data_IF_871909771889
#
_entry.id   IF_871909771889
#
_cell.length_a   1.000
_cell.length_b   1.000
_cell.length_c   1.000
_cell.angle_alpha   90.00
_cell.angle_beta   90.00
_cell.angle_gamma   90.00
#
_symmetry.space_group_name_H-M   'P 1'
#
loop_
_entity.id
_entity.type
_entity.pdbx_description
1 polymer ?
2 polymer ?
3 non-polymer ?
#
# COMPACT_ATOMS: atom_id res chain seq x y z
N UNK A 1 2.88 -7.63 -38.61
CA UNK A 1 2.33 -7.87 -37.26
C UNK A 1 3.34 -7.42 -36.19
N UNK A 2 2.90 -6.35 -35.54
CA UNK A 2 3.68 -5.71 -34.46
C UNK A 2 3.47 -6.43 -33.14
N UNK A 3 4.43 -7.33 -32.84
CA UNK A 3 4.47 -8.16 -31.64
C UNK A 3 4.49 -7.31 -30.37
N UNK A 4 3.32 -7.09 -29.82
CA UNK A 4 3.08 -6.29 -28.64
C UNK A 4 4.29 -6.14 -27.71
N UNK A 5 4.54 -4.89 -27.36
CA UNK A 5 5.65 -4.56 -26.46
C UNK A 5 5.25 -4.91 -25.04
N UNK A 6 6.30 -5.15 -24.23
CA UNK A 6 6.06 -5.48 -22.81
C UNK A 6 5.45 -4.26 -22.12
N UNK A 7 5.68 -3.06 -22.60
CA UNK A 7 5.14 -1.83 -22.06
C UNK A 7 3.70 -2.20 -21.65
N UNK A 8 2.92 -2.37 -22.69
CA UNK A 8 1.49 -2.69 -22.55
C UNK A 8 1.27 -3.93 -21.74
N UNK A 9 1.92 -5.04 -22.10
CA UNK A 9 1.76 -6.30 -21.36
C UNK A 9 1.91 -6.09 -19.86
N UNK A 10 2.87 -5.38 -19.35
CA UNK A 10 2.96 -5.18 -17.90
C UNK A 10 1.92 -4.13 -17.47
N UNK A 11 1.93 -3.05 -18.21
CA UNK A 11 1.09 -1.87 -17.96
C UNK A 11 -0.34 -2.37 -17.67
N UNK A 12 -0.88 -3.13 -18.55
CA UNK A 12 -2.20 -3.72 -18.50
C UNK A 12 -2.43 -4.60 -17.27
N UNK A 13 -1.47 -5.39 -16.86
CA UNK A 13 -1.65 -6.28 -15.69
C UNK A 13 -1.68 -5.43 -14.44
N UNK A 14 -0.83 -4.44 -14.38
CA UNK A 14 -0.76 -3.54 -13.18
C UNK A 14 -2.14 -3.02 -12.83
N UNK A 15 -2.96 -2.59 -13.75
CA UNK A 15 -4.32 -2.13 -13.41
C UNK A 15 -5.13 -3.30 -12.83
N UNK A 16 -5.09 -4.44 -13.51
CA UNK A 16 -5.83 -5.59 -13.00
C UNK A 16 -5.34 -5.87 -11.56
N UNK A 17 -4.05 -6.02 -11.28
CA UNK A 17 -3.60 -6.26 -9.89
C UNK A 17 -4.26 -5.26 -8.95
N UNK A 18 -4.20 -4.01 -9.37
CA UNK A 18 -4.75 -2.85 -8.65
C UNK A 18 -6.24 -2.87 -8.36
N UNK A 19 -7.09 -3.24 -9.30
CA UNK A 19 -8.55 -3.27 -9.06
C UNK A 19 -8.88 -4.35 -8.01
N UNK A 20 -8.14 -5.46 -8.17
CA UNK A 20 -8.17 -6.62 -7.29
C UNK A 20 -7.71 -6.06 -5.92
N UNK A 21 -6.60 -5.38 -5.77
CA UNK A 21 -6.15 -4.79 -4.49
C UNK A 21 -7.07 -3.79 -3.80
N UNK A 22 -7.77 -2.89 -4.49
CA UNK A 22 -8.68 -1.93 -3.89
C UNK A 22 -9.99 -2.56 -3.43
N UNK A 23 -10.41 -3.49 -4.30
CA UNK A 23 -11.68 -4.22 -4.07
C UNK A 23 -11.67 -4.85 -2.67
N UNK A 24 -10.64 -5.59 -2.39
CA UNK A 24 -10.41 -6.28 -1.16
C UNK A 24 -10.18 -5.33 0.01
N UNK A 25 -9.64 -4.14 -0.24
CA UNK A 25 -9.38 -3.21 0.90
C UNK A 25 -10.73 -2.64 1.36
N UNK A 26 -11.34 -2.05 0.36
CA UNK A 26 -12.64 -1.37 0.53
C UNK A 26 -13.64 -2.25 1.21
N UNK A 27 -14.07 -3.34 0.60
CA UNK A 27 -15.01 -4.34 1.07
C UNK A 27 -14.64 -4.79 2.48
N UNK A 28 -13.37 -5.14 2.68
CA UNK A 28 -12.96 -5.56 4.02
C UNK A 28 -13.25 -4.39 4.96
N UNK A 29 -12.76 -3.20 4.67
CA UNK A 29 -13.06 -2.04 5.57
C UNK A 29 -14.58 -2.00 5.71
N UNK A 30 -15.28 -2.09 4.59
CA UNK A 30 -16.74 -2.06 4.57
C UNK A 30 -17.26 -3.10 5.56
N UNK A 31 -16.85 -4.34 5.40
CA UNK A 31 -17.34 -5.46 6.21
C UNK A 31 -16.99 -5.40 7.68
N UNK A 32 -15.71 -5.27 8.01
CA UNK A 32 -15.35 -5.24 9.46
C UNK A 32 -16.19 -4.18 10.15
N UNK A 33 -16.29 -3.05 9.51
CA UNK A 33 -17.04 -1.86 9.91
C UNK A 33 -18.47 -2.24 10.28
N UNK A 34 -19.18 -3.06 9.55
CA UNK A 34 -20.57 -3.47 9.79
C UNK A 34 -20.88 -4.71 10.60
N UNK A 35 -20.31 -5.84 10.28
CA UNK A 35 -20.47 -7.13 10.94
C UNK A 35 -19.12 -7.39 11.61
N UNK A 36 -19.17 -7.76 12.86
CA UNK A 36 -17.92 -8.12 13.63
C UNK A 36 -17.06 -6.93 13.91
N UNK A 37 -17.63 -5.84 14.44
CA UNK A 37 -16.89 -4.65 14.68
C UNK A 37 -16.14 -4.23 15.87
N UNK A 38 -16.31 -4.59 17.15
CA UNK A 38 -15.44 -3.90 18.17
C UNK A 38 -14.60 -4.68 19.07
N UNK A 39 -14.93 -5.07 20.29
CA UNK A 39 -13.98 -5.87 21.12
C UNK A 39 -13.77 -7.22 20.48
N UNK A 40 -14.75 -7.63 19.69
CA UNK A 40 -14.67 -8.90 18.95
C UNK A 40 -13.67 -8.84 17.79
N UNK A 41 -13.42 -7.65 17.27
CA UNK A 41 -12.54 -7.31 16.18
C UNK A 41 -11.83 -8.55 15.63
N UNK A 42 -10.60 -8.73 16.03
CA UNK A 42 -9.79 -9.84 15.55
C UNK A 42 -9.91 -11.20 16.17
N UNK A 43 -11.13 -11.70 16.03
CA UNK A 43 -11.44 -13.08 16.53
C UNK A 43 -10.96 -14.00 15.44
N UNK A 44 -10.84 -13.46 14.21
CA UNK A 44 -10.33 -14.22 13.08
C UNK A 44 -8.86 -14.55 13.43
N UNK A 45 -8.26 -13.75 14.25
CA UNK A 45 -6.86 -13.89 14.63
C UNK A 45 -6.81 -14.44 16.02
N UNK A 46 -7.96 -14.86 16.50
CA UNK A 46 -8.29 -15.46 17.79
C UNK A 46 -7.07 -16.00 18.54
N UNK A 47 -6.54 -17.04 17.95
CA UNK A 47 -5.38 -17.84 18.35
C UNK A 47 -4.98 -18.51 17.05
N UNK A 48 -3.77 -18.95 16.89
CA UNK A 48 -3.29 -19.63 15.65
C UNK A 48 -4.38 -20.12 14.73
N UNK A 49 -5.15 -21.04 15.28
CA UNK A 49 -6.29 -21.71 14.67
C UNK A 49 -6.83 -20.94 13.46
N UNK A 50 -7.67 -19.99 13.83
CA UNK A 50 -8.43 -19.08 13.04
C UNK A 50 -7.65 -18.22 12.08
N UNK A 51 -6.70 -17.44 12.56
CA UNK A 51 -5.86 -16.49 11.90
C UNK A 51 -5.11 -16.84 10.62
N UNK A 52 -4.47 -18.01 10.62
CA UNK A 52 -3.66 -18.45 9.50
C UNK A 52 -4.46 -18.52 8.22
N UNK A 53 -3.75 -18.27 7.10
CA UNK A 53 -4.36 -18.30 5.78
C UNK A 53 -3.79 -19.48 4.99
N UNK A 54 -4.70 -20.17 4.36
CA UNK A 54 -4.33 -21.32 3.50
C UNK A 54 -3.35 -20.90 2.41
N UNK A 55 -3.32 -19.64 2.05
CA UNK A 55 -2.48 -18.97 1.08
C UNK A 55 -1.15 -18.52 1.70
N UNK A 56 -0.62 -19.43 2.52
CA UNK A 56 0.59 -19.38 3.30
C UNK A 56 1.47 -20.64 3.18
N UNK A 57 0.97 -21.65 2.50
CA UNK A 57 1.59 -22.95 2.22
C UNK A 57 2.50 -22.89 0.98
N UNK A 58 2.69 -21.69 0.47
CA UNK A 58 3.44 -21.13 -0.58
C UNK A 58 4.46 -20.13 0.12
N UNK A 59 5.69 -20.53 0.01
CA UNK A 59 6.75 -19.72 0.60
C UNK A 59 7.02 -18.44 -0.18
N UNK A 60 6.49 -17.34 0.32
CA UNK A 60 6.55 -15.96 -0.12
C UNK A 60 7.51 -15.13 0.74
N UNK A 61 8.23 -14.24 0.10
CA UNK A 61 9.23 -13.37 0.74
C UNK A 61 8.66 -12.37 1.70
N UNK A 62 9.37 -11.99 2.75
CA UNK A 62 8.81 -11.03 3.72
C UNK A 62 9.61 -9.80 4.09
N UNK A 63 10.36 -9.24 3.17
CA UNK A 63 11.19 -8.05 3.38
C UNK A 63 11.60 -7.59 1.95
N UNK A 64 12.22 -6.44 1.97
CA UNK A 64 12.74 -5.80 0.73
C UNK A 64 13.73 -6.85 0.19
N UNK A 65 14.87 -6.83 0.84
CA UNK A 65 16.02 -7.68 0.61
C UNK A 65 15.66 -8.97 -0.04
N UNK A 66 15.01 -9.89 0.65
CA UNK A 66 14.59 -11.17 0.12
C UNK A 66 13.50 -11.19 -0.93
N UNK A 67 12.78 -10.12 -1.13
CA UNK A 67 11.71 -9.99 -2.09
C UNK A 67 12.27 -9.42 -3.40
N UNK A 68 13.48 -8.99 -3.24
CA UNK A 68 14.40 -8.40 -4.20
C UNK A 68 15.44 -9.49 -4.52
N UNK A 69 15.27 -10.56 -3.76
CA UNK A 69 16.10 -11.75 -3.82
C UNK A 69 15.46 -12.70 -4.82
N UNK A 70 14.15 -12.83 -4.94
CA UNK A 70 13.64 -13.82 -5.95
C UNK A 70 13.62 -13.32 -7.37
N UNK A 71 14.23 -14.09 -8.29
CA UNK A 71 14.31 -13.74 -9.71
C UNK A 71 12.96 -13.39 -10.32
N UNK A 72 13.06 -12.63 -11.41
CA UNK A 72 11.87 -12.22 -12.17
C UNK A 72 10.95 -13.40 -12.35
N UNK A 73 11.48 -14.53 -12.78
CA UNK A 73 10.57 -15.70 -12.94
C UNK A 73 10.06 -16.12 -11.56
N UNK A 74 10.97 -16.22 -10.60
CA UNK A 74 10.66 -16.62 -9.24
C UNK A 74 9.53 -15.76 -8.69
N UNK A 75 9.64 -14.46 -8.79
CA UNK A 75 8.58 -13.56 -8.34
C UNK A 75 7.27 -13.76 -9.08
N UNK A 76 7.27 -13.85 -10.42
CA UNK A 76 6.05 -13.98 -11.21
C UNK A 76 5.11 -15.13 -10.80
N UNK A 77 5.70 -16.27 -10.55
CA UNK A 77 5.10 -17.52 -10.17
C UNK A 77 4.20 -17.48 -8.94
N UNK A 78 4.76 -16.92 -7.87
CA UNK A 78 3.97 -16.86 -6.60
C UNK A 78 2.62 -16.21 -6.80
N UNK A 79 2.67 -15.11 -7.49
CA UNK A 79 1.58 -14.24 -7.86
C UNK A 79 0.47 -15.14 -8.40
N UNK A 80 0.90 -15.94 -9.38
CA UNK A 80 0.03 -16.91 -10.07
C UNK A 80 -0.56 -17.92 -9.09
N UNK A 81 0.33 -18.62 -8.36
CA UNK A 81 -0.15 -19.60 -7.37
C UNK A 81 -1.25 -18.86 -6.61
N UNK A 82 -0.87 -17.75 -5.99
CA UNK A 82 -1.90 -16.98 -5.27
C UNK A 82 -3.22 -16.87 -6.00
N UNK A 83 -3.24 -16.46 -7.27
CA UNK A 83 -4.46 -16.32 -8.07
C UNK A 83 -5.33 -17.56 -8.07
N UNK A 84 -4.75 -18.64 -8.55
CA UNK A 84 -5.37 -19.98 -8.61
C UNK A 84 -5.93 -20.34 -7.23
N UNK A 85 -5.06 -20.28 -6.22
CA UNK A 85 -5.45 -20.54 -4.81
C UNK A 85 -6.68 -19.78 -4.32
N UNK A 86 -6.94 -18.60 -4.80
CA UNK A 86 -8.08 -17.81 -4.43
C UNK A 86 -9.24 -17.97 -5.39
N UNK A 87 -9.10 -18.91 -6.29
CA UNK A 87 -10.12 -19.17 -7.29
C UNK A 87 -11.40 -19.75 -6.71
N UNK A 88 -11.35 -20.55 -5.67
CA UNK A 88 -12.49 -21.19 -5.02
C UNK A 88 -13.08 -20.46 -3.85
N UNK A 89 -12.25 -20.14 -2.85
CA UNK A 89 -12.72 -19.47 -1.64
C UNK A 89 -13.64 -18.34 -1.97
N UNK A 90 -13.24 -17.49 -2.88
CA UNK A 90 -13.91 -16.31 -3.39
C UNK A 90 -15.28 -16.47 -4.02
N UNK A 91 -15.78 -17.68 -4.09
CA UNK A 91 -17.00 -18.23 -4.59
C UNK A 91 -18.16 -18.13 -3.55
N UNK A 92 -17.64 -18.25 -2.33
CA UNK A 92 -18.42 -18.19 -1.10
C UNK A 92 -18.56 -16.71 -0.68
N UNK A 93 -17.61 -15.93 -1.18
CA UNK A 93 -17.52 -14.50 -0.93
C UNK A 93 -18.42 -13.62 -1.76
N UNK A 94 -19.16 -14.19 -2.70
CA UNK A 94 -20.10 -13.52 -3.60
C UNK A 94 -21.13 -12.74 -2.79
N UNK A 95 -21.48 -13.41 -1.71
CA UNK A 95 -22.43 -12.88 -0.71
C UNK A 95 -21.85 -11.48 -0.35
N UNK A 96 -20.64 -11.57 0.19
CA UNK A 96 -19.87 -10.42 0.61
C UNK A 96 -19.85 -9.29 -0.43
N UNK A 97 -19.17 -9.57 -1.52
CA UNK A 97 -18.94 -8.68 -2.64
C UNK A 97 -20.17 -8.14 -3.36
N UNK A 98 -21.31 -8.76 -3.22
CA UNK A 98 -22.56 -8.39 -3.86
C UNK A 98 -23.32 -7.24 -3.27
N UNK A 99 -23.59 -7.15 -1.99
CA UNK A 99 -24.34 -5.97 -1.46
C UNK A 99 -23.39 -4.85 -1.07
N UNK A 100 -22.19 -4.87 -1.64
CA UNK A 100 -21.12 -3.90 -1.38
C UNK A 100 -21.35 -2.56 -2.02
N UNK A 101 -21.64 -1.58 -1.15
CA UNK A 101 -21.90 -0.17 -1.50
C UNK A 101 -20.82 0.42 -2.42
N UNK A 102 -19.69 -0.15 -2.31
CA UNK A 102 -18.38 -0.15 -2.86
C UNK A 102 -18.57 -0.62 -4.32
N UNK A 103 -18.50 0.40 -5.16
CA UNK A 103 -18.78 0.20 -6.58
C UNK A 103 -17.78 -0.61 -7.35
N UNK A 104 -18.31 -1.33 -8.33
CA UNK A 104 -17.56 -2.20 -9.23
C UNK A 104 -17.66 -3.64 -8.69
N UNK A 105 -17.80 -3.76 -7.38
CA UNK A 105 -17.94 -5.00 -6.62
C UNK A 105 -18.77 -6.05 -7.36
N UNK A 106 -20.09 -5.82 -7.32
CA UNK A 106 -21.13 -6.64 -7.97
C UNK A 106 -20.82 -6.90 -9.44
N UNK A 107 -20.87 -5.89 -10.29
CA UNK A 107 -20.64 -5.82 -11.75
C UNK A 107 -19.37 -6.61 -12.15
N UNK A 108 -18.30 -6.35 -11.41
CA UNK A 108 -17.00 -6.99 -11.56
C UNK A 108 -17.12 -8.29 -10.75
N UNK A 109 -17.56 -9.32 -11.46
CA UNK A 109 -17.71 -10.64 -10.80
C UNK A 109 -16.31 -11.15 -10.55
N UNK A 110 -15.81 -10.95 -9.36
CA UNK A 110 -14.49 -11.31 -8.89
C UNK A 110 -13.91 -12.55 -9.50
N UNK A 111 -14.62 -13.62 -9.75
CA UNK A 111 -13.95 -14.83 -10.35
C UNK A 111 -13.37 -14.52 -11.72
N UNK A 112 -13.99 -13.60 -12.44
CA UNK A 112 -13.59 -13.10 -13.74
C UNK A 112 -12.20 -12.41 -13.65
N UNK A 113 -12.13 -11.36 -12.82
CA UNK A 113 -10.89 -10.60 -12.69
C UNK A 113 -9.74 -11.56 -12.40
N UNK A 114 -9.93 -12.52 -11.54
CA UNK A 114 -8.96 -13.53 -11.13
C UNK A 114 -8.47 -14.35 -12.33
N UNK A 115 -9.54 -14.70 -13.07
CA UNK A 115 -9.41 -15.48 -14.29
C UNK A 115 -8.60 -14.71 -15.31
N UNK A 116 -8.99 -13.46 -15.54
CA UNK A 116 -8.29 -12.59 -16.49
C UNK A 116 -6.81 -12.50 -16.10
N UNK A 117 -6.62 -11.96 -14.92
CA UNK A 117 -5.29 -11.73 -14.37
C UNK A 117 -4.42 -12.96 -14.51
N UNK A 118 -4.99 -14.09 -14.27
CA UNK A 118 -4.37 -15.41 -14.36
C UNK A 118 -3.72 -15.55 -15.73
N UNK A 119 -4.43 -15.29 -16.84
CA UNK A 119 -3.79 -15.38 -18.18
C UNK A 119 -2.66 -14.35 -18.29
N UNK A 120 -2.86 -13.06 -18.06
CA UNK A 120 -1.90 -11.99 -18.13
C UNK A 120 -0.53 -12.47 -17.63
N UNK A 121 -0.49 -13.04 -16.45
CA UNK A 121 0.66 -13.58 -15.76
C UNK A 121 1.32 -14.77 -16.43
N UNK A 122 0.58 -15.76 -16.89
CA UNK A 122 1.30 -16.93 -17.52
C UNK A 122 2.15 -16.36 -18.65
N UNK A 123 1.47 -15.52 -19.42
CA UNK A 123 2.00 -14.76 -20.54
C UNK A 123 3.25 -13.99 -20.10
N UNK A 124 3.07 -13.07 -19.14
CA UNK A 124 4.26 -12.32 -18.65
C UNK A 124 5.38 -13.32 -18.40
N UNK A 125 5.08 -14.41 -17.74
CA UNK A 125 5.95 -15.50 -17.39
C UNK A 125 6.61 -16.21 -18.57
N UNK A 126 5.77 -16.55 -19.54
CA UNK A 126 6.30 -17.23 -20.76
C UNK A 126 7.39 -16.38 -21.39
N UNK A 127 7.08 -15.13 -21.71
CA UNK A 127 7.98 -14.13 -22.33
C UNK A 127 9.28 -13.94 -21.57
N UNK A 128 9.36 -14.39 -20.34
CA UNK A 128 10.55 -14.32 -19.51
C UNK A 128 11.12 -15.75 -19.47
N UNK A 129 11.15 -16.37 -20.64
CA UNK A 129 11.69 -17.72 -20.81
C UNK A 129 12.94 -17.77 -21.69
N UNK A 130 12.80 -18.32 -22.85
CA UNK A 130 13.72 -18.58 -23.94
C UNK A 130 14.32 -20.00 -23.80
N UNK A 131 13.80 -20.67 -22.79
CA UNK A 131 14.06 -21.96 -22.40
C UNK A 131 14.94 -22.55 -21.41
N UNK A 132 15.12 -21.99 -20.23
CA UNK A 132 16.05 -22.76 -19.28
C UNK A 132 15.07 -23.60 -18.49
N UNK A 133 15.56 -24.33 -17.52
CA UNK A 133 14.69 -25.11 -16.60
C UNK A 133 13.87 -24.07 -15.80
N UNK A 134 12.71 -24.43 -15.22
CA UNK A 134 11.95 -23.35 -14.50
C UNK A 134 12.13 -23.41 -13.00
N UNK A 135 13.34 -23.72 -12.66
CA UNK A 135 13.96 -23.91 -11.38
C UNK A 135 14.20 -22.68 -10.54
N UNK A 136 14.10 -22.87 -9.22
CA UNK A 136 14.25 -21.90 -8.15
C UNK A 136 13.66 -22.23 -6.79
N UNK A 137 12.37 -21.93 -6.60
CA UNK A 137 11.64 -22.13 -5.34
C UNK A 137 10.60 -23.23 -5.21
N UNK A 138 9.35 -22.92 -5.40
CA UNK A 138 8.16 -23.80 -5.29
C UNK A 138 8.23 -24.82 -6.38
N UNK A 139 8.19 -26.13 -6.28
CA UNK A 139 8.35 -26.72 -7.71
C UNK A 139 6.96 -26.83 -8.27
N UNK A 140 6.17 -27.69 -7.67
CA UNK A 140 4.80 -27.90 -8.13
C UNK A 140 3.87 -26.85 -7.54
N UNK A 141 2.82 -26.65 -8.33
CA UNK A 141 1.69 -25.76 -8.13
C UNK A 141 1.02 -26.03 -6.78
N UNK A 142 1.54 -25.40 -5.75
CA UNK A 142 1.12 -25.48 -4.37
C UNK A 142 -0.24 -24.84 -4.11
N UNK A 143 -1.22 -25.54 -4.59
CA UNK A 143 -2.65 -25.35 -4.62
C UNK A 143 -3.26 -26.01 -3.37
N UNK A 144 -3.68 -25.14 -2.49
CA UNK A 144 -4.26 -25.46 -1.20
C UNK A 144 -5.73 -25.08 -1.08
N UNK A 145 -6.21 -25.34 0.12
CA UNK A 145 -7.54 -25.05 0.61
C UNK A 145 -7.54 -25.03 2.15
N UNK A 146 -8.49 -24.28 2.65
CA UNK A 146 -8.74 -24.09 4.09
C UNK A 146 -9.69 -25.23 4.54
N UNK A 147 -10.92 -25.08 4.16
CA UNK A 147 -12.02 -25.98 4.43
C UNK A 147 -12.95 -26.02 3.19
N UNK A 148 -14.03 -26.76 3.39
CA UNK A 148 -15.09 -27.02 2.44
C UNK A 148 -14.51 -27.47 1.10
N UNK A 153 -19.66 -24.53 12.91
CA UNK A 153 -20.29 -23.57 11.97
C UNK A 153 -20.38 -22.14 12.48
N UNK A 154 -19.22 -21.44 12.44
CA UNK A 154 -19.32 -19.98 12.86
C UNK A 154 -19.45 -19.35 11.45
N UNK A 155 -20.64 -18.89 11.12
CA UNK A 155 -20.78 -18.34 9.76
C UNK A 155 -20.09 -16.99 9.63
N UNK A 156 -20.54 -15.98 10.38
CA UNK A 156 -20.02 -14.63 10.34
C UNK A 156 -18.53 -14.46 10.52
N UNK A 157 -17.92 -15.14 11.46
CA UNK A 157 -16.46 -14.95 11.61
C UNK A 157 -15.62 -15.40 10.42
N UNK A 158 -15.99 -16.41 9.69
CA UNK A 158 -15.50 -17.10 8.54
C UNK A 158 -15.35 -16.28 7.28
N UNK A 159 -16.41 -15.55 6.97
CA UNK A 159 -16.41 -14.70 5.76
C UNK A 159 -15.28 -13.69 6.01
N UNK A 160 -15.47 -13.08 7.15
CA UNK A 160 -14.56 -12.07 7.66
C UNK A 160 -13.14 -12.53 7.62
N UNK A 161 -12.88 -13.73 8.06
CA UNK A 161 -11.55 -14.37 8.10
C UNK A 161 -11.01 -14.34 6.67
N UNK A 162 -11.86 -14.69 5.73
CA UNK A 162 -11.46 -14.69 4.32
C UNK A 162 -11.10 -13.31 3.82
N UNK A 163 -12.00 -12.37 4.07
CA UNK A 163 -11.70 -11.00 3.61
C UNK A 163 -10.31 -10.59 4.05
N UNK A 164 -9.98 -10.75 5.32
CA UNK A 164 -8.64 -10.38 5.78
C UNK A 164 -7.55 -10.98 4.89
N UNK A 165 -7.67 -12.26 4.59
CA UNK A 165 -6.71 -12.96 3.77
C UNK A 165 -6.62 -12.51 2.33
N UNK A 166 -7.74 -12.19 1.71
CA UNK A 166 -7.77 -11.76 0.28
C UNK A 166 -6.98 -10.46 0.03
N UNK A 167 -7.27 -9.55 0.93
CA UNK A 167 -6.70 -8.23 1.02
C UNK A 167 -5.18 -8.40 1.03
N UNK A 168 -4.75 -9.27 1.87
CA UNK A 168 -3.35 -9.59 2.07
C UNK A 168 -2.74 -10.18 0.84
N UNK A 169 -3.42 -11.10 0.22
CA UNK A 169 -2.97 -11.82 -0.97
C UNK A 169 -3.13 -10.95 -2.21
N UNK A 170 -4.11 -10.05 -2.17
CA UNK A 170 -4.25 -9.18 -3.36
C UNK A 170 -2.96 -8.34 -3.37
N UNK A 171 -2.59 -7.87 -2.19
CA UNK A 171 -1.39 -7.06 -1.95
C UNK A 171 -0.16 -7.83 -2.42
N UNK A 172 0.21 -8.97 -1.93
CA UNK A 172 1.42 -9.68 -2.39
C UNK A 172 1.54 -9.67 -3.89
N UNK A 173 0.50 -9.96 -4.63
CA UNK A 173 0.41 -9.97 -6.09
C UNK A 173 0.74 -8.61 -6.70
N UNK A 174 0.03 -7.56 -6.35
CA UNK A 174 0.38 -6.24 -6.95
C UNK A 174 1.85 -5.90 -6.70
N UNK A 175 2.27 -5.87 -5.45
CA UNK A 175 3.64 -5.55 -5.03
C UNK A 175 4.61 -6.35 -5.88
N UNK A 176 4.52 -7.63 -6.09
CA UNK A 176 5.46 -8.41 -6.90
C UNK A 176 5.55 -8.03 -8.35
N UNK A 177 4.47 -7.98 -9.07
CA UNK A 177 4.45 -7.61 -10.47
C UNK A 177 5.17 -6.26 -10.68
N UNK A 178 4.85 -5.35 -9.77
CA UNK A 178 5.46 -4.02 -9.87
C UNK A 178 6.97 -4.24 -9.90
N UNK A 179 7.52 -5.05 -9.01
CA UNK A 179 8.99 -5.22 -9.09
C UNK A 179 9.47 -5.60 -10.49
N UNK A 180 8.88 -6.60 -11.07
CA UNK A 180 9.19 -7.14 -12.39
C UNK A 180 8.91 -6.16 -13.52
N UNK A 181 7.90 -5.34 -13.40
CA UNK A 181 7.60 -4.33 -14.44
C UNK A 181 8.82 -3.39 -14.55
N UNK A 182 9.34 -2.98 -13.46
CA UNK A 182 10.46 -2.09 -13.25
C UNK A 182 11.84 -2.47 -13.65
N UNK A 183 12.24 -3.65 -13.33
CA UNK A 183 13.41 -4.45 -13.51
C UNK A 183 13.65 -5.03 -14.92
N UNK A 184 12.55 -5.15 -15.67
CA UNK A 184 12.48 -5.73 -17.02
C UNK A 184 12.13 -4.79 -18.16
N UNK A 185 11.17 -3.96 -17.87
CA UNK A 185 10.57 -2.90 -18.66
C UNK A 185 11.24 -1.61 -18.15
N UNK A 186 12.46 -1.50 -18.60
CA UNK A 186 13.46 -0.48 -18.45
C UNK A 186 12.97 0.87 -18.99
N UNK A 187 12.33 1.69 -18.16
CA UNK A 187 11.76 3.00 -18.51
C UNK A 187 10.82 3.61 -17.48
N UNK A 188 9.51 3.43 -17.67
CA UNK A 188 8.44 3.95 -16.84
C UNK A 188 8.39 3.45 -15.41
N UNK A 189 9.42 3.84 -14.70
CA UNK A 189 9.66 3.50 -13.29
C UNK A 189 10.47 4.61 -12.61
N UNK A 190 11.76 4.61 -12.87
CA UNK A 190 12.78 5.54 -12.40
C UNK A 190 14.08 4.76 -12.09
N UNK B 2 -14.09 -1.76 26.43
CA UNK B 2 -14.48 -1.12 27.72
C UNK B 2 -14.50 0.40 27.58
N UNK B 3 -15.08 1.09 28.57
CA UNK B 3 -15.21 2.55 28.62
C UNK B 3 -13.97 3.41 28.63
N UNK B 4 -13.18 3.38 29.69
CA UNK B 4 -11.98 4.21 29.78
C UNK B 4 -10.87 3.91 28.78
N UNK B 5 -9.82 3.26 29.25
CA UNK B 5 -8.53 2.85 28.59
C UNK B 5 -7.59 4.00 29.04
N UNK B 6 -6.28 4.04 29.08
CA UNK B 6 -5.72 5.37 29.57
C UNK B 6 -4.83 6.04 28.54
N UNK B 7 -3.78 5.38 28.09
CA UNK B 7 -2.85 5.91 27.09
C UNK B 7 -3.25 5.51 25.67
N UNK B 8 -3.21 6.43 24.73
CA UNK B 8 -3.60 6.16 23.36
C UNK B 8 -2.38 6.10 22.45
N UNK B 9 -2.42 5.15 21.53
CA UNK B 9 -1.31 5.06 20.53
C UNK B 9 -1.99 5.76 19.35
N UNK B 10 -1.75 7.04 19.15
CA UNK B 10 -2.46 7.72 18.03
C UNK B 10 -1.98 7.40 16.66
N UNK B 11 -0.82 6.80 16.45
CA UNK B 11 -0.32 6.43 15.14
C UNK B 11 1.08 5.84 15.09
N UNK B 12 1.23 5.34 13.90
CA UNK B 12 2.38 4.69 13.31
C UNK B 12 2.50 5.21 11.89
N UNK B 13 3.71 5.35 11.41
CA UNK B 13 4.11 5.85 10.11
C UNK B 13 5.51 5.38 9.68
N UNK B 14 5.57 4.56 8.63
CA UNK B 14 6.84 4.04 8.05
C UNK B 14 7.25 4.94 6.91
N UNK B 15 8.41 5.60 6.91
CA UNK B 15 8.90 6.48 5.86
C UNK B 15 9.25 5.76 4.57
N UNK B 16 9.20 4.44 4.52
CA UNK B 16 9.46 3.66 3.30
C UNK B 16 9.14 2.19 3.27
N UNK B 17 8.26 1.53 3.96
CA UNK B 17 7.96 0.10 3.92
C UNK B 17 9.13 -0.80 4.31
N UNK B 18 9.89 -0.40 5.33
CA UNK B 18 11.05 -1.08 5.87
C UNK B 18 11.35 -0.77 7.32
N UNK B 19 10.73 0.20 7.92
CA UNK B 19 10.93 0.66 9.30
C UNK B 19 9.69 1.39 9.65
N UNK B 20 9.36 1.40 10.92
CA UNK B 20 8.12 2.17 11.31
C UNK B 20 8.32 2.72 12.70
N UNK B 21 7.59 3.76 13.04
CA UNK B 21 7.72 4.32 14.40
C UNK B 21 6.33 4.42 14.99
N UNK B 22 6.08 4.27 16.28
CA UNK B 22 4.65 4.41 16.74
C UNK B 22 4.72 5.49 17.78
N UNK B 23 3.64 6.24 17.95
CA UNK B 23 3.66 7.35 18.96
C UNK B 23 2.47 7.17 19.89
N UNK B 24 2.71 7.10 21.21
CA UNK B 24 1.56 6.91 22.14
C UNK B 24 1.27 8.28 22.75
N UNK B 25 0.27 8.13 23.64
CA UNK B 25 -0.15 9.41 24.22
C UNK B 25 -0.95 9.24 25.48
N UNK B 26 -0.29 9.76 26.51
CA UNK B 26 -0.86 9.80 27.88
C UNK B 26 -2.07 10.72 27.87
N UNK B 27 -3.29 10.20 27.69
CA UNK B 27 -4.56 10.98 27.63
C UNK B 27 -5.14 11.20 29.05
N UNK B 28 -4.35 10.77 29.99
CA UNK B 28 -4.23 10.70 31.38
C UNK B 28 -3.82 12.08 31.95
N UNK B 29 -4.60 12.45 32.94
CA UNK B 29 -4.23 13.77 33.62
C UNK B 29 -3.53 13.22 34.88
N UNK B 30 -2.36 12.58 34.68
CA UNK B 30 -1.53 11.93 35.69
C UNK B 30 -0.08 12.40 35.74
N UNK B 34 9.46 7.56 33.80
CA UNK B 34 9.82 6.23 33.24
C UNK B 34 8.74 5.19 33.46
N UNK B 35 7.51 5.70 33.48
CA UNK B 35 6.31 4.91 33.71
C UNK B 35 5.48 4.58 32.50
N UNK B 36 6.00 3.85 31.51
CA UNK B 36 5.33 3.38 30.30
C UNK B 36 6.17 2.24 29.66
N UNK B 37 5.44 1.31 29.05
CA UNK B 37 6.09 0.15 28.40
C UNK B 37 5.23 -0.28 27.22
N UNK B 38 5.94 -0.64 26.17
CA UNK B 38 5.32 -1.08 24.92
C UNK B 38 5.76 -2.54 24.72
N UNK B 39 4.69 -3.27 24.47
CA UNK B 39 4.72 -4.72 24.19
C UNK B 39 3.86 -4.97 22.95
N UNK B 40 4.27 -5.88 22.09
CA UNK B 40 3.59 -6.26 20.83
C UNK B 40 3.63 -7.76 20.62
N UNK B 41 2.86 -8.37 19.73
CA UNK B 41 2.91 -9.85 19.46
C UNK B 41 2.66 -9.96 17.96
N UNK B 42 3.47 -10.66 17.15
CA UNK B 42 3.08 -10.60 15.69
C UNK B 42 1.87 -11.47 15.43
N UNK B 43 1.39 -11.34 14.21
CA UNK B 43 0.18 -12.06 13.76
C UNK B 43 0.27 -13.57 13.90
N UNK B 44 -0.72 -14.00 14.67
CA UNK B 44 -1.06 -15.34 15.08
C UNK B 44 -0.38 -15.50 16.45
N UNK B 45 0.73 -16.11 16.39
CA UNK B 45 1.86 -16.63 17.05
C UNK B 45 2.49 -15.94 18.24
N UNK B 46 1.82 -16.07 19.32
CA UNK B 46 1.54 -15.91 20.67
C UNK B 46 2.48 -15.26 21.66
N UNK B 47 3.76 -15.34 21.43
CA UNK B 47 4.80 -14.74 22.28
C UNK B 47 4.51 -13.25 22.41
N UNK B 48 4.70 -12.71 23.59
CA UNK B 48 4.54 -11.25 23.82
C UNK B 48 5.99 -10.80 23.47
N UNK B 49 6.18 -9.54 23.32
CA UNK B 49 7.52 -8.99 22.90
C UNK B 49 7.57 -7.57 23.43
N UNK B 50 8.64 -7.08 23.95
CA UNK B 50 8.68 -5.69 24.45
C UNK B 50 9.22 -4.84 23.30
N UNK B 51 8.85 -3.58 23.39
CA UNK B 51 9.30 -2.61 22.38
C UNK B 51 10.83 -2.65 22.29
N UNK B 52 11.33 -2.58 21.07
CA UNK B 52 12.74 -2.64 20.74
C UNK B 52 13.67 -1.47 20.59
N UNK B 53 13.31 -0.22 20.61
CA UNK B 53 14.10 1.00 20.52
C UNK B 53 13.18 2.10 21.08
N UNK B 54 13.51 2.83 22.13
CA UNK B 54 12.67 3.93 22.64
C UNK B 54 13.52 5.24 22.61
N UNK B 55 14.50 5.30 21.75
CA UNK B 55 15.42 6.38 21.52
C UNK B 55 15.15 7.03 20.15
N UNK B 56 15.48 6.42 19.06
CA UNK B 56 15.21 7.03 17.74
C UNK B 56 13.71 7.24 17.58
N UNK B 57 13.00 8.16 18.17
CA UNK B 57 11.56 8.22 17.92
C UNK B 57 11.03 9.52 18.46
N UNK B 58 11.73 9.99 19.48
CA UNK B 58 11.21 11.26 20.18
C UNK B 58 10.46 10.62 21.37
N UNK B 59 10.16 11.41 22.37
CA UNK B 59 9.47 10.89 23.56
C UNK B 59 8.09 10.39 23.21
N UNK B 60 7.76 9.24 23.74
CA UNK B 60 6.47 8.54 23.58
C UNK B 60 6.48 7.87 22.21
N UNK B 61 7.59 7.20 21.94
CA UNK B 61 7.78 6.52 20.68
C UNK B 61 8.43 5.14 20.85
N UNK B 62 8.09 4.28 19.92
CA UNK B 62 8.67 2.93 19.89
C UNK B 62 9.06 2.70 18.42
N UNK B 63 10.36 2.73 18.20
CA UNK B 63 10.81 2.56 16.81
C UNK B 63 11.24 1.13 16.53
N UNK B 64 10.63 0.58 15.49
CA UNK B 64 10.95 -0.75 15.03
C UNK B 64 11.97 -0.68 13.91
N UNK B 65 13.17 -1.12 14.12
CA UNK B 65 14.22 -1.16 13.08
C UNK B 65 13.94 -2.30 12.07
N UNK B 66 15.02 -2.85 11.52
CA UNK B 66 14.95 -3.91 10.49
C UNK B 66 14.66 -5.30 10.95
N UNK B 67 15.29 -5.96 11.92
CA UNK B 67 14.87 -7.32 12.30
C UNK B 67 13.42 -7.34 12.76
N UNK B 68 12.87 -6.26 13.30
CA UNK B 68 11.51 -6.15 13.71
C UNK B 68 10.56 -5.77 12.61
N UNK B 69 11.07 -5.47 11.40
CA UNK B 69 10.07 -5.11 10.37
C UNK B 69 9.90 -6.28 9.43
N UNK B 70 8.65 -6.63 9.41
CA UNK B 70 8.00 -7.72 8.71
C UNK B 70 6.81 -7.30 7.84
N UNK B 71 6.91 -7.70 6.60
CA UNK B 71 5.85 -7.41 5.60
C UNK B 71 4.71 -8.38 5.64
N UNK B 72 3.48 -7.87 5.61
CA UNK B 72 2.25 -8.73 5.57
C UNK B 72 2.10 -9.55 6.84
N UNK B 73 2.04 -8.80 7.93
CA UNK B 73 1.98 -9.38 9.26
C UNK B 73 1.27 -8.35 10.15
N UNK B 74 0.35 -8.84 10.95
CA UNK B 74 -0.30 -7.87 11.84
C UNK B 74 0.53 -7.83 13.09
N UNK B 75 0.56 -6.61 13.60
CA UNK B 75 1.26 -6.22 14.82
C UNK B 75 0.15 -5.84 15.79
N UNK B 76 0.19 -6.52 16.91
CA UNK B 76 -0.78 -6.32 18.01
C UNK B 76 0.05 -5.57 19.07
N UNK B 77 -0.29 -4.32 19.26
CA UNK B 77 0.49 -3.54 20.23
C UNK B 77 -0.53 -2.92 21.19
N UNK B 78 0.05 -2.69 22.35
CA UNK B 78 -0.65 -2.10 23.48
C UNK B 78 0.34 -1.42 24.41
N UNK B 79 0.16 -0.18 24.80
CA UNK B 79 1.07 0.48 25.75
C UNK B 79 0.60 0.02 27.17
N UNK B 80 1.53 -0.40 27.97
CA UNK B 80 1.43 -0.88 29.36
C UNK B 80 2.02 0.27 30.19
N UNK B 81 1.26 1.25 30.66
CA UNK B 81 1.75 2.42 31.40
C UNK B 81 1.25 2.53 32.83
N UNK B 82 2.20 2.35 33.74
CA UNK B 82 2.02 2.29 35.15
C UNK B 82 2.73 3.07 36.22
N UNK B 83 1.99 3.79 37.05
CA UNK B 83 2.57 4.53 38.19
C UNK B 83 1.48 4.95 39.17
N UNK B 87 -1.47 3.40 39.24
CA UNK B 87 -2.11 3.75 37.94
C UNK B 87 -1.38 2.95 36.84
N UNK B 88 -1.85 1.73 36.70
CA UNK B 88 -1.41 0.70 35.72
C UNK B 88 -2.57 0.59 34.75
N UNK B 89 -2.37 1.04 33.50
CA UNK B 89 -3.41 1.11 32.45
C UNK B 89 -3.01 0.48 31.14
N UNK B 90 -3.82 0.57 30.09
CA UNK B 90 -3.52 0.02 28.77
C UNK B 90 -4.58 0.44 27.73
N UNK B 91 -4.41 -0.07 26.51
CA UNK B 91 -5.24 0.13 25.29
C UNK B 91 -4.87 -0.92 24.23
N UNK B 92 -5.36 -1.02 23.01
CA UNK B 92 -4.89 -2.08 22.05
C UNK B 92 -4.97 -1.75 20.57
N UNK B 93 -3.95 -1.97 19.71
CA UNK B 93 -4.00 -1.61 18.28
C UNK B 93 -3.41 -2.60 17.30
N UNK B 94 -4.01 -2.77 16.12
CA UNK B 94 -3.59 -3.69 15.05
C UNK B 94 -3.04 -2.91 13.87
N UNK B 95 -1.73 -3.01 13.65
CA UNK B 95 -1.02 -2.30 12.59
C UNK B 95 -0.36 -3.16 11.52
N UNK B 96 -0.82 -2.90 10.30
CA UNK B 96 -0.37 -3.59 9.06
C UNK B 96 0.49 -2.54 8.30
N UNK B 97 1.78 -2.78 8.22
CA UNK B 97 2.76 -1.89 7.66
C UNK B 97 2.54 -1.30 6.30
N UNK B 98 2.06 -2.07 5.34
CA UNK B 98 1.80 -1.60 3.99
C UNK B 98 0.85 -0.42 3.96
N UNK B 99 0.00 -0.15 4.93
CA UNK B 99 -0.95 0.96 4.87
C UNK B 99 -0.64 2.05 5.87
N UNK B 100 0.61 2.03 6.35
CA UNK B 100 1.04 3.05 7.33
C UNK B 100 2.16 3.92 6.76
N UNK B 101 2.52 3.84 5.49
CA UNK B 101 3.55 4.58 4.78
C UNK B 101 3.20 6.05 4.48
N UNK B 102 4.16 6.86 4.85
CA UNK B 102 4.04 8.31 4.63
C UNK B 102 5.46 8.86 4.37
N UNK B 103 5.61 9.24 3.12
CA UNK B 103 6.87 9.80 2.60
C UNK B 103 6.92 11.31 2.79
N UNK B 104 8.03 11.90 2.45
CA UNK B 104 8.44 13.30 2.47
C UNK B 104 8.13 14.05 1.17
N UNK B 105 8.00 15.39 1.24
CA UNK B 105 7.69 16.22 0.08
C UNK B 105 8.78 16.19 -0.98
N UNK B 106 8.27 16.40 -2.18
CA UNK B 106 9.10 16.41 -3.40
C UNK B 106 9.96 17.67 -3.32
N UNK B 107 11.01 17.62 -4.13
CA UNK B 107 12.07 18.55 -4.33
C UNK B 107 12.25 19.32 -5.65
N UNK B 108 12.60 20.59 -5.43
CA UNK B 108 12.94 21.58 -6.44
C UNK B 108 11.78 21.89 -7.35
N UNK B 109 10.74 22.54 -6.80
CA UNK B 109 9.57 22.83 -7.67
C UNK B 109 9.99 23.93 -8.64
N UNK B 110 10.35 23.50 -9.83
CA UNK B 110 10.84 24.38 -10.93
C UNK B 110 9.69 24.84 -11.79
N UNK B 111 9.35 26.10 -11.64
CA UNK B 111 8.21 26.70 -12.42
C UNK B 111 8.88 27.30 -13.65
N UNK B 112 8.12 27.60 -14.67
CA UNK B 112 8.60 28.21 -15.90
C UNK B 112 7.39 28.69 -16.67
N UNK B 113 7.32 29.97 -16.98
CA UNK B 113 6.13 30.46 -17.75
C UNK B 113 6.64 30.42 -19.21
N UNK B 114 5.91 29.88 -20.13
CA UNK B 114 6.23 29.67 -21.54
C UNK B 114 5.36 30.49 -22.50
N UNK B 115 5.89 30.60 -23.73
CA UNK B 115 5.20 31.43 -24.70
C UNK B 115 5.04 31.00 -26.12
N UNK B 116 3.90 30.39 -26.41
CA UNK B 116 3.57 29.86 -27.74
C UNK B 116 3.04 30.90 -28.71
N UNK B 117 3.64 30.69 -29.90
CA UNK B 117 3.46 31.47 -31.08
C UNK B 117 2.27 32.42 -31.01
N UNK B 118 1.02 32.03 -31.23
CA UNK B 118 0.10 33.23 -31.16
C UNK B 118 -0.62 33.27 -29.87
N UNK B 119 -1.06 32.15 -29.36
CA UNK B 119 -1.80 31.93 -28.10
C UNK B 119 -1.17 32.46 -26.81
N UNK B 120 -1.88 32.23 -25.71
CA UNK B 120 -1.61 32.57 -24.34
C UNK B 120 -0.47 31.85 -23.60
N UNK B 121 -0.07 32.48 -22.49
CA UNK B 121 1.02 31.97 -21.65
C UNK B 121 0.54 30.90 -20.69
N UNK B 122 1.18 29.76 -20.61
CA UNK B 122 0.85 28.60 -19.76
C UNK B 122 2.01 28.31 -18.82
N UNK B 123 1.76 27.70 -17.66
CA UNK B 123 2.94 27.46 -16.79
C UNK B 123 3.77 26.31 -17.24
N UNK B 124 4.75 26.04 -16.34
CA UNK B 124 5.56 24.86 -16.68
C UNK B 124 6.36 24.29 -15.53
N UNK B 125 5.71 23.31 -14.92
CA UNK B 125 6.27 22.67 -13.78
C UNK B 125 6.92 21.33 -14.05
N UNK B 126 7.85 21.14 -13.17
CA UNK B 126 8.67 19.91 -13.11
C UNK B 126 9.06 19.81 -11.65
N UNK B 127 9.30 18.61 -11.14
CA UNK B 127 9.64 18.43 -9.72
C UNK B 127 10.54 17.22 -9.60
N UNK B 128 10.43 16.51 -8.49
CA UNK B 128 11.23 15.30 -8.20
C UNK B 128 10.86 14.67 -6.86
N UNK B 129 10.86 13.34 -6.80
CA UNK B 129 10.53 12.55 -5.61
C UNK B 129 11.38 12.84 -4.41
N UNK B 130 10.89 12.57 -3.21
CA UNK B 130 11.68 12.77 -2.00
C UNK B 130 12.70 11.61 -2.05
N UNK B 131 13.76 11.87 -1.38
CA UNK B 131 14.97 11.15 -1.10
C UNK B 131 14.77 9.71 -0.62
N UNK B 132 14.27 9.51 0.58
CA UNK B 132 14.04 8.24 1.28
C UNK B 132 13.56 7.06 0.44
N UNK B 133 12.82 7.30 -0.60
CA UNK B 133 12.26 6.35 -1.51
C UNK B 133 13.02 6.30 -2.85
N UNK B 134 13.50 5.11 -3.03
CA UNK B 134 14.26 4.66 -4.20
C UNK B 134 13.40 3.71 -5.06
N UNK B 135 12.98 4.30 -6.19
CA UNK B 135 12.14 3.72 -7.18
C UNK B 135 12.83 2.84 -8.19
N UNK B 136 14.08 3.05 -8.48
CA UNK B 136 14.80 2.23 -9.46
C UNK B 136 14.40 0.75 -9.45
N UNK B 137 14.47 0.11 -8.29
CA UNK B 137 14.13 -1.35 -8.20
C UNK B 137 12.95 -1.52 -7.25
N UNK B 138 11.94 -0.78 -7.65
CA UNK B 138 10.68 -0.34 -7.49
C UNK B 138 9.70 -0.80 -6.52
N UNK B 139 10.07 -0.81 -5.26
CA UNK B 139 9.11 -1.20 -4.17
C UNK B 139 7.92 -0.24 -4.16
N UNK B 140 8.02 0.93 -4.79
CA UNK B 140 7.03 1.95 -4.84
C UNK B 140 6.56 2.46 -6.20
N UNK B 141 5.44 3.15 -6.05
CA UNK B 141 4.67 3.87 -7.00
C UNK B 141 4.27 5.21 -6.29
N UNK B 142 4.79 6.31 -6.81
CA UNK B 142 4.41 7.60 -6.19
C UNK B 142 3.21 8.09 -6.95
N UNK B 143 2.43 8.93 -6.35
CA UNK B 143 1.21 9.50 -6.92
C UNK B 143 1.24 10.97 -6.55
N UNK B 144 1.43 11.79 -7.54
CA UNK B 144 1.57 13.22 -7.30
C UNK B 144 0.40 14.12 -7.51
N UNK B 145 0.47 15.27 -6.84
CA UNK B 145 -0.65 16.27 -6.99
C UNK B 145 0.07 17.62 -6.92
N UNK B 146 -0.50 18.64 -7.50
CA UNK B 146 -0.04 20.00 -7.61
C UNK B 146 -1.18 20.94 -7.22
N UNK B 147 -0.88 22.04 -6.60
CA UNK B 147 -1.96 23.01 -6.29
C UNK B 147 -1.43 24.39 -6.68
N UNK B 148 -2.28 25.26 -7.17
CA UNK B 148 -1.83 26.61 -7.55
C UNK B 148 -3.00 27.54 -7.24
N UNK B 149 -2.69 28.63 -6.62
CA UNK B 149 -3.68 29.68 -6.28
C UNK B 149 -2.82 30.94 -6.55
N UNK B 150 -3.41 31.84 -7.27
CA UNK B 150 -2.70 33.10 -7.62
C UNK B 150 -2.72 33.92 -6.34
N UNK B 151 -1.66 34.65 -6.20
CA UNK B 151 -1.44 35.55 -5.07
C UNK B 151 -2.72 35.94 -4.33
N UNK B 152 -3.54 36.77 -4.97
CA UNK B 152 -4.79 37.23 -4.37
C UNK B 152 -5.62 36.11 -3.74
N UNK B 153 -6.00 35.18 -4.59
CA UNK B 153 -6.84 34.04 -4.38
C UNK B 153 -6.97 33.44 -2.97
N UNK B 154 -8.19 32.88 -2.85
CA UNK B 154 -8.71 32.20 -1.68
C UNK B 154 -8.31 30.74 -1.60
N UNK B 155 -9.23 29.90 -2.08
CA UNK B 155 -8.95 28.43 -2.01
C UNK B 155 -8.07 28.11 -3.21
N UNK B 156 -7.37 26.99 -3.17
CA UNK B 156 -6.46 26.57 -4.24
C UNK B 156 -7.16 25.76 -5.31
N UNK B 157 -6.43 25.45 -6.36
CA UNK B 157 -6.92 24.62 -7.48
C UNK B 157 -5.95 23.47 -7.70
N UNK B 158 -6.44 22.27 -7.41
CA UNK B 158 -5.65 21.03 -7.48
C UNK B 158 -5.66 20.17 -8.70
N UNK B 159 -4.48 19.85 -9.22
CA UNK B 159 -4.39 18.99 -10.42
C UNK B 159 -3.61 17.74 -10.04
N UNK B 160 -4.20 16.65 -10.46
CA UNK B 160 -3.59 15.32 -10.19
C UNK B 160 -2.66 15.02 -11.34
N UNK B 161 -1.37 15.07 -11.11
CA UNK B 161 -0.32 14.83 -12.09
C UNK B 161 -0.15 13.38 -12.43
N UNK B 162 -0.60 12.48 -11.57
CA UNK B 162 -0.51 11.03 -11.75
C UNK B 162 0.86 10.49 -11.47
N UNK B 163 1.33 9.48 -12.22
CA UNK B 163 2.69 8.96 -11.99
C UNK B 163 3.78 9.80 -12.68
N UNK B 164 3.40 10.96 -13.22
CA UNK B 164 4.19 11.89 -13.95
C UNK B 164 4.64 13.12 -13.21
N UNK B 165 5.93 13.22 -13.07
CA UNK B 165 6.64 14.30 -12.43
C UNK B 165 6.72 15.62 -13.19
N UNK B 166 6.01 15.93 -14.23
CA UNK B 166 6.04 17.21 -14.95
C UNK B 166 4.59 17.64 -15.20
N UNK B 167 4.49 18.95 -15.46
CA UNK B 167 3.08 19.40 -15.71
C UNK B 167 3.02 20.81 -16.23
N UNK B 168 1.90 21.00 -16.91
CA UNK B 168 1.40 22.13 -17.64
C UNK B 168 -0.05 22.52 -17.34
N UNK B 169 -0.24 23.78 -16.97
CA UNK B 169 -1.50 24.40 -16.62
C UNK B 169 -1.77 25.61 -17.52
N UNK B 170 -2.65 25.45 -18.47
CA UNK B 170 -3.06 26.51 -19.42
C UNK B 170 -3.91 27.56 -18.75
N UNK B 171 -4.35 28.56 -19.44
CA UNK B 171 -5.12 29.76 -19.24
C UNK B 171 -4.62 30.67 -18.13
N UNK B 172 -3.42 31.18 -18.42
CA UNK B 172 -2.69 32.07 -17.49
C UNK B 172 -2.33 33.48 -17.92
N UNK B 173 -3.03 34.47 -17.39
CA UNK B 173 -3.08 35.89 -17.50
C UNK B 173 -1.98 36.79 -16.99
N UNK B 174 -1.30 37.51 -17.87
CA UNK B 174 -0.21 38.43 -17.52
C UNK B 174 -0.22 39.08 -16.17
N UNK B 175 -1.33 39.66 -15.78
CA UNK B 175 -1.68 40.37 -14.63
C UNK B 175 -1.56 39.83 -13.26
N UNK B 176 -1.37 38.54 -13.04
CA UNK B 176 -1.31 38.06 -11.60
C UNK B 176 -0.08 37.22 -11.36
N UNK B 177 0.13 37.01 -10.06
CA UNK B 177 1.23 36.24 -9.50
C UNK B 177 0.61 35.06 -8.74
N UNK B 178 1.27 33.92 -8.84
CA UNK B 178 0.81 32.72 -8.21
C UNK B 178 1.91 32.02 -7.37
N UNK B 179 1.31 31.08 -6.64
CA UNK B 179 1.96 30.16 -5.74
C UNK B 179 1.72 28.70 -6.22
N UNK B 180 2.75 27.90 -6.03
CA UNK B 180 2.54 26.48 -6.42
C UNK B 180 3.23 25.46 -5.54
N UNK B 181 2.51 24.38 -5.18
CA UNK B 181 3.02 23.33 -4.33
C UNK B 181 2.71 21.99 -5.03
N UNK B 182 3.61 21.09 -4.78
CA UNK B 182 3.51 19.72 -5.37
C UNK B 182 3.48 18.83 -4.13
N UNK B 183 3.01 17.61 -4.29
CA UNK B 183 2.89 16.65 -3.18
C UNK B 183 2.83 15.24 -3.79
N UNK B 184 3.10 14.33 -2.87
CA UNK B 184 3.15 12.92 -3.26
C UNK B 184 2.62 11.93 -2.26
N UNK B 185 2.19 10.79 -2.79
CA UNK B 185 1.68 9.70 -1.97
C UNK B 185 2.03 8.39 -2.69
N UNK B 186 2.49 7.44 -1.89
CA UNK B 186 2.79 6.08 -2.34
C UNK B 186 1.42 5.39 -2.49
N UNK B 187 1.17 4.61 -3.52
CA UNK B 187 -0.05 3.93 -3.87
C UNK B 187 -1.13 3.60 -2.86
N UNK B 188 -0.88 2.88 -1.78
CA UNK B 188 -2.02 2.65 -0.84
C UNK B 188 -1.61 3.33 0.44
N UNK B 189 -0.91 4.43 0.45
CA UNK B 189 -0.49 5.04 1.72
C UNK B 189 -1.05 6.42 1.88
N UNK B 190 -0.23 7.17 2.57
CA UNK B 190 -0.44 8.54 2.94
C UNK B 190 0.17 9.66 2.11
N UNK B 191 -0.68 10.70 2.09
CA UNK B 191 -0.31 11.93 1.37
C UNK B 191 0.87 12.46 2.16
N UNK B 192 1.68 13.18 1.45
CA UNK B 192 2.88 13.83 1.97
C UNK B 192 2.47 15.24 2.41
N UNK B 193 3.50 15.93 2.86
CA UNK B 193 3.29 17.34 3.31
C UNK B 193 3.34 18.14 2.00
N UNK B 194 2.82 19.37 2.03
CA UNK B 194 2.90 20.13 0.77
C UNK B 194 4.33 20.68 0.76
N UNK B 195 5.00 20.52 -0.36
CA UNK B 195 6.36 21.05 -0.53
C UNK B 195 6.15 22.58 -0.42
N UNK B 196 7.26 23.27 -0.30
CA UNK B 196 7.24 24.75 -0.14
C UNK B 196 6.86 25.47 -1.42
N UNK B 197 6.01 26.47 -1.26
CA UNK B 197 5.47 27.26 -2.33
C UNK B 197 6.52 28.16 -2.98
N UNK B 198 6.70 27.97 -4.26
CA UNK B 198 7.56 28.63 -5.22
C UNK B 198 6.71 29.71 -5.93
N UNK B 199 6.68 30.91 -5.47
CA UNK B 199 5.85 31.96 -6.11
C UNK B 199 6.38 32.26 -7.50
N UNK B 200 5.48 32.86 -8.29
CA UNK B 200 5.70 33.30 -9.64
C UNK B 200 4.77 34.45 -10.09
N UNK B 201 5.06 34.96 -11.28
CA UNK B 201 4.35 36.05 -11.96
C UNK B 201 4.18 35.78 -13.45
N UNK B 202 2.96 35.84 -13.98
CA UNK B 202 2.81 35.61 -15.47
C UNK B 202 3.28 36.85 -16.24
N UNK B 203 3.94 36.61 -17.38
CA UNK B 203 4.51 37.71 -18.17
C UNK B 203 3.44 38.51 -18.83
N UNK B 204 3.76 39.09 -19.97
CA UNK B 204 2.98 40.00 -20.80
C UNK B 204 3.96 40.59 -21.85
X LIG C 1 -2.67 -0.24 -5.91
#
# INVERSE_FOLDING_TARGET
>A
FPTIPLSRLFDNAMLRAHRLHQLAFDTYQEFEEAYIPKEQKYSFLQNPQTSLCFSESIPTPSNREETQQKSNLELLRISLLLIQSWLEPVQFLRSVFANSLVYGASDSNVYDLLKDLEERIQTLMGRLEDGSPRTGQIFKQTYSKFDTNSHNDDALLKNYGLLYCFRKDMDKVETFLRIVQCRSVEGSCGF
>B
QLPPGKPEIFKCRSPNKETFTCWWRPGTDGGLPTNYSLTYHREGETLMHECPDYITGGPNSCHFGKQYTSMWRTYIMMVNATNQMGSSFSDELYVDVTYIVQPDPPLELAVEVKQPEDRKPYLWIKWSPPTLIDLKTGWFTLLYEIRLKPEKAAEWEIHFAGQQTEFKILSLHPGQKYLVQVRCKPDHGYWSAWSPATFIQIPSDFTMNDT
>C hetero
1 ZN ZN
#
